data_IF_316107563575
#
_entry.id   IF_316107563575
#
_cell.length_a   1.000
_cell.length_b   1.000
_cell.length_c   1.000
_cell.angle_alpha   90.00
_cell.angle_beta   90.00
_cell.angle_gamma   90.00
#
_symmetry.space_group_name_H-M   'P 1'
#
loop_
_entity.id
_entity.type
_entity.pdbx_description
1 polymer ?
#
# COMPACT_ATOMS: atom_id res chain seq x y z
N UNK A 1 54.01 -37.88 -33.41
CA UNK A 1 53.26 -39.20 -32.82
C UNK A 1 53.39 -39.09 -31.12
N UNK A 2 52.24 -39.01 -30.29
CA UNK A 2 51.76 -39.81 -29.15
C UNK A 2 51.37 -38.09 -28.25
N UNK A 3 50.19 -37.99 -28.54
CA UNK A 3 49.03 -37.74 -26.79
C UNK A 3 49.51 -38.90 -25.67
N UNK A 4 49.66 -37.88 -24.77
CA UNK A 4 49.01 -38.51 -23.51
C UNK A 4 48.90 -37.78 -22.26
N UNK A 5 47.91 -36.98 -22.04
CA UNK A 5 47.52 -36.99 -20.57
C UNK A 5 47.47 -35.73 -19.41
N UNK A 6 46.67 -34.98 -19.59
CA UNK A 6 46.54 -34.53 -18.57
C UNK A 6 46.48 -34.91 -17.67
N UNK A 7 47.21 -35.10 -16.33
CA UNK A 7 46.82 -35.54 -15.23
C UNK A 7 46.44 -34.68 -14.18
N UNK A 8 45.64 -34.39 -14.16
CA UNK A 8 44.50 -33.89 -13.17
C UNK A 8 44.92 -34.69 -12.09
N UNK A 9 46.04 -33.57 -10.88
CA UNK A 9 46.45 -33.78 -9.60
C UNK A 9 45.45 -33.54 -8.87
N UNK A 10 44.43 -33.88 -9.00
CA UNK A 10 43.09 -33.11 -7.74
C UNK A 10 43.39 -33.76 -6.65
N UNK A 11 44.67 -32.51 -5.97
CA UNK A 11 44.56 -32.33 -4.93
C UNK A 11 43.13 -32.14 -3.74
N UNK A 12 42.84 -33.61 -3.23
CA UNK A 12 42.14 -33.50 -2.23
C UNK A 12 42.96 -32.67 -0.98
N UNK A 13 42.49 -31.34 -1.44
CA UNK A 13 42.88 -30.83 0.07
C UNK A 13 41.99 -31.15 1.29
N UNK A 14 41.88 -32.41 2.17
CA UNK A 14 41.24 -32.78 3.15
C UNK A 14 40.61 -31.30 4.17
N UNK A 15 39.39 -30.38 3.44
CA UNK A 15 39.02 -29.30 4.26
C UNK A 15 38.72 -30.35 5.52
N UNK A 16 39.70 -29.81 6.60
CA UNK A 16 38.81 -29.99 7.97
C UNK A 16 37.54 -29.55 7.93
N UNK A 17 36.45 -30.35 8.23
CA UNK A 17 35.14 -30.08 8.30
C UNK A 17 34.84 -29.45 10.05
N UNK A 18 35.64 -28.00 9.69
CA UNK A 18 34.91 -27.34 11.06
C UNK A 18 33.54 -27.49 11.06
N UNK A 19 32.93 -27.92 12.07
CA UNK A 19 31.16 -28.17 12.17
C UNK A 19 31.40 -26.26 12.60
N UNK A 20 31.22 -25.74 11.81
CA UNK A 20 30.43 -24.18 12.15
C UNK A 20 29.75 -24.08 12.99
N UNK A 21 29.94 -24.70 14.00
CA UNK A 21 28.93 -24.22 15.20
C UNK A 21 28.76 -22.81 15.25
N UNK A 22 27.47 -22.57 14.69
CA UNK A 22 26.67 -21.65 14.21
C UNK A 22 26.35 -21.05 15.59
N UNK A 23 27.30 -19.89 16.14
CA UNK A 23 27.06 -19.26 17.69
C UNK A 23 25.66 -18.73 17.96
N UNK A 24 24.66 -19.25 18.66
CA UNK A 24 23.27 -19.10 19.36
C UNK A 24 23.54 -18.74 20.37
N UNK A 25 23.42 -17.35 20.60
CA UNK A 25 23.74 -16.29 21.32
C UNK A 25 22.21 -16.48 22.04
N UNK A 26 21.80 -17.08 22.97
CA UNK A 26 20.38 -16.68 23.07
C UNK A 26 20.61 -15.47 24.16
N UNK A 27 19.80 -14.01 23.73
CA UNK A 27 19.35 -13.46 24.50
C UNK A 27 18.18 -13.53 25.13
N UNK A 28 18.02 -13.44 26.38
CA UNK A 28 16.73 -13.04 27.21
C UNK A 28 16.03 -12.35 27.04
N UNK A 29 16.81 -11.04 26.50
CA UNK A 29 15.75 -9.69 26.22
C UNK A 29 14.77 -10.45 25.48
N UNK A 30 13.57 -9.63 26.58
CA UNK A 30 11.66 -9.84 25.57
C UNK A 30 11.81 -9.18 24.26
N UNK A 31 11.88 -9.77 23.25
CA UNK A 31 11.90 -9.10 21.98
C UNK A 31 10.57 -8.40 21.52
N UNK A 32 10.47 -7.33 21.83
CA UNK A 32 9.18 -6.74 21.15
C UNK A 32 8.96 -6.98 19.84
N UNK A 33 7.41 -7.46 19.91
CA UNK A 33 6.60 -7.92 18.07
C UNK A 33 7.12 -6.45 17.40
N UNK A 34 7.24 -6.25 16.23
CA UNK A 34 7.14 -5.43 15.34
C UNK A 34 8.46 -3.77 15.45
N UNK A 35 9.34 -4.45 16.44
CA UNK A 35 10.43 -3.81 16.69
C UNK A 35 11.24 -2.32 15.58
N UNK A 36 10.84 -3.13 14.42
CA UNK A 36 11.29 -2.63 13.49
C UNK A 36 10.19 -1.26 13.24
N UNK A 37 8.96 -1.29 13.23
CA UNK A 37 7.85 -0.56 13.08
C UNK A 37 8.17 1.33 13.13
N UNK A 38 9.10 1.16 14.70
CA UNK A 38 9.18 2.52 15.07
C UNK A 38 10.05 3.69 14.17
N UNK A 39 11.69 3.05 13.79
CA UNK A 39 11.93 3.10 12.89
C UNK A 39 11.41 3.83 11.37
N UNK A 40 10.40 2.90 11.10
CA UNK A 40 9.25 3.24 10.11
C UNK A 40 8.88 4.29 10.39
N UNK A 41 8.00 4.65 11.56
CA UNK A 41 7.30 5.47 12.08
C UNK A 41 7.42 6.88 12.33
N UNK A 42 9.31 6.72 12.54
CA UNK A 42 9.82 7.67 12.59
C UNK A 42 10.05 8.83 11.38
N UNK A 43 10.71 7.68 9.95
CA UNK A 43 10.53 8.27 8.71
C UNK A 43 9.29 8.69 8.13
N UNK A 44 8.02 8.05 8.76
CA UNK A 44 7.05 8.33 8.21
C UNK A 44 6.49 10.14 8.66
N UNK A 45 6.78 9.88 9.93
CA UNK A 45 6.39 10.96 10.83
C UNK A 45 7.53 12.17 9.90
N UNK A 46 8.85 12.17 9.73
CA UNK A 46 9.72 13.10 9.59
C UNK A 46 9.37 13.64 7.80
N UNK A 47 8.96 12.36 6.69
CA UNK A 47 8.41 12.71 5.76
C UNK A 47 7.96 12.72 5.03
N UNK A 48 6.32 12.01 5.60
CA UNK A 48 5.26 12.24 4.98
C UNK A 48 4.37 12.77 5.46
N UNK A 49 4.34 12.80 7.68
CA UNK A 49 3.73 13.63 8.26
C UNK A 49 3.45 15.54 7.67
N UNK A 50 4.24 15.72 7.46
CA UNK A 50 4.03 17.69 7.38
C UNK A 50 3.68 17.92 5.97
N UNK A 51 3.51 16.92 4.81
CA UNK A 51 3.32 16.84 3.88
C UNK A 51 1.77 16.57 3.74
N UNK A 52 0.95 15.37 4.52
CA UNK A 52 -0.47 15.12 4.90
C UNK A 52 -1.03 16.17 5.65
N UNK A 53 -0.36 16.74 6.61
CA UNK A 53 -0.87 17.86 7.28
C UNK A 53 -0.87 19.06 6.38
N UNK A 54 0.12 19.37 5.59
CA UNK A 54 -0.13 20.54 4.79
C UNK A 54 -1.11 20.69 3.83
N UNK A 55 -1.68 19.63 3.13
CA UNK A 55 -2.68 19.37 1.92
C UNK A 55 -3.61 19.15 2.70
N UNK A 56 -3.99 17.91 3.11
CA UNK A 56 -5.62 18.10 4.55
C UNK A 56 -5.24 18.96 4.89
N UNK A 57 -4.72 19.73 5.73
CA UNK A 57 -5.39 20.71 6.67
C UNK A 57 -5.06 20.12 8.16
N UNK A 58 -5.64 20.83 9.00
CA UNK A 58 -5.88 20.98 10.42
C UNK A 58 -7.30 19.99 10.81
N UNK A 59 -7.47 18.71 11.01
CA UNK A 59 -8.28 18.18 11.55
C UNK A 59 -8.76 18.36 12.86
N UNK A 60 -8.45 18.76 13.63
CA UNK A 60 -9.12 18.73 15.07
C UNK A 60 -8.28 20.04 15.30
N UNK A 61 -8.77 21.18 15.85
CA UNK A 61 -7.91 22.37 16.79
C UNK A 61 -7.66 22.06 18.17
N UNK A 62 -8.38 21.39 19.12
CA UNK A 62 -8.29 21.91 20.53
C UNK A 62 -7.62 20.30 20.85
N UNK A 63 -8.71 19.38 21.06
CA UNK A 63 -8.43 17.63 21.22
C UNK A 63 -8.35 16.63 20.33
N UNK A 64 -7.79 16.19 19.80
CA UNK A 64 -8.02 14.78 18.43
C UNK A 64 -6.53 14.69 17.46
N UNK A 65 -6.95 13.70 17.30
CA UNK A 65 -5.70 13.55 15.89
C UNK A 65 -5.60 14.22 14.93
N UNK A 66 -4.62 14.51 14.17
CA UNK A 66 -4.26 15.08 12.91
C UNK A 66 -4.49 14.18 12.30
N UNK A 67 -4.70 14.38 10.84
CA UNK A 67 -4.55 13.28 9.61
C UNK A 67 -3.10 12.59 9.47
N UNK A 68 -2.37 13.56 9.79
CA UNK A 68 -1.13 12.38 9.33
C UNK A 68 -0.85 11.69 11.20
N UNK A 69 -1.33 11.23 11.79
CA UNK A 69 -1.29 10.92 13.23
C UNK A 69 -2.11 9.80 12.42
N UNK A 70 -3.35 10.10 12.05
CA UNK A 70 -4.44 9.15 11.53
C UNK A 70 -4.17 8.14 10.52
N UNK A 71 -3.55 8.53 9.25
CA UNK A 71 -2.88 8.10 8.30
C UNK A 71 -1.69 6.94 8.85
N UNK A 72 -0.93 7.99 9.26
CA UNK A 72 0.32 6.72 10.27
C UNK A 72 -0.17 5.90 10.96
N UNK A 73 -1.01 5.55 11.75
CA UNK A 73 -1.93 4.47 12.58
C UNK A 73 -2.50 3.40 11.66
N UNK A 74 -3.03 3.85 10.84
CA UNK A 74 -3.50 3.27 9.55
C UNK A 74 -2.17 2.54 8.58
N UNK A 75 -1.21 3.16 8.03
CA UNK A 75 -0.17 2.38 7.55
C UNK A 75 1.17 1.81 8.63
N UNK A 76 0.51 2.09 9.34
CA UNK A 76 1.23 0.78 10.39
C UNK A 76 0.58 -0.27 10.15
N UNK A 77 -0.50 -0.62 10.24
CA UNK A 77 -1.71 -1.83 9.78
C UNK A 77 -0.67 -2.50 8.15
N UNK A 78 -0.26 -2.09 7.58
CA UNK A 78 0.17 -2.29 6.16
C UNK A 78 1.52 -2.79 6.32
N UNK A 79 2.28 -1.76 7.06
CA UNK A 79 3.14 -2.02 7.47
C UNK A 79 4.11 -3.33 8.02
N UNK A 80 3.16 -3.45 9.01
CA UNK A 80 2.91 -4.88 10.14
C UNK A 80 2.40 -5.82 9.05
N UNK A 81 2.06 -6.14 7.70
CA UNK A 81 1.11 -7.15 6.77
C UNK A 81 -0.04 -7.10 6.86
N UNK A 82 -1.07 -6.49 8.14
CA UNK A 82 -2.44 -6.19 8.02
C UNK A 82 -3.10 -5.21 6.97
N UNK A 83 -4.28 -6.28 6.56
CA UNK A 83 -5.63 -5.31 6.06
C UNK A 83 -6.35 -5.18 6.35
N UNK A 84 -6.88 -5.35 7.74
CA UNK A 84 -7.69 -5.15 8.54
C UNK A 84 -7.43 -3.57 9.02
N UNK A 85 -8.64 -2.78 9.34
CA UNK A 85 -8.40 -1.54 10.23
C UNK A 85 -8.15 -1.59 11.89
N UNK A 86 -8.90 -2.97 11.67
CA UNK A 86 -9.60 -3.29 13.55
C UNK A 86 -7.87 -3.68 13.67
N UNK A 87 -7.12 -4.11 13.12
CA UNK A 87 -5.97 -4.52 13.60
C UNK A 87 -5.18 -3.91 14.43
N UNK A 88 -5.40 -2.54 13.75
CA UNK A 88 -4.68 -1.06 14.52
C UNK A 88 -4.86 -1.52 16.13
N UNK A 89 -6.19 -1.49 16.57
CA UNK A 89 -6.61 -1.08 18.04
C UNK A 89 -6.35 -2.25 18.76
N UNK A 90 -6.65 -3.45 18.03
CA UNK A 90 -6.44 -5.11 18.48
C UNK A 90 -5.21 -5.93 18.56
N UNK A 91 -4.45 -5.76 17.83
CA UNK A 91 -2.97 -5.80 17.46
C UNK A 91 -1.78 -5.14 17.63
N UNK A 92 -2.29 -4.01 17.23
CA UNK A 92 -0.55 -2.93 17.33
C UNK A 92 -0.69 -2.00 18.28
N UNK A 93 -1.72 -1.43 18.97
CA UNK A 93 -1.90 -0.37 19.80
C UNK A 93 -1.28 -0.61 21.32
N UNK A 94 -0.98 -2.03 21.81
CA UNK A 94 -0.10 -2.16 23.10
C UNK A 94 1.02 -1.99 22.43
N UNK A 95 1.58 -2.58 21.38
CA UNK A 95 3.17 -2.51 21.23
C UNK A 95 3.33 -0.92 20.40
N UNK A 96 2.86 -0.28 19.54
CA UNK A 96 3.04 0.86 19.54
C UNK A 96 2.55 1.79 20.76
N UNK A 97 2.46 1.80 21.68
CA UNK A 97 2.03 2.53 22.81
C UNK A 97 3.55 2.29 23.51
N UNK A 98 4.33 1.67 23.25
CA UNK A 98 5.75 1.84 23.44
C UNK A 98 6.40 2.91 23.19
N UNK A 99 6.31 3.39 22.33
CA UNK A 99 7.38 4.25 21.56
C UNK A 99 6.67 5.91 22.17
N UNK A 100 7.15 6.30 23.07
CA UNK A 100 6.73 7.53 23.98
C UNK A 100 6.44 9.01 23.02
N UNK A 101 6.74 9.14 21.95
CA UNK A 101 6.08 10.23 20.56
C UNK A 101 4.94 9.36 19.90
N UNK A 102 4.80 8.33 19.80
CA UNK A 102 3.75 8.08 18.55
C UNK A 102 2.55 8.09 19.36
N UNK A 103 1.64 9.07 18.81
CA UNK A 103 0.30 8.66 18.81
C UNK A 103 -0.31 7.60 17.58
N UNK A 104 -0.95 6.39 18.23
CA UNK A 104 -2.09 5.39 17.56
C UNK A 104 -3.29 5.65 18.04
N UNK A 105 -4.15 5.96 16.88
CA UNK A 105 -5.51 6.42 16.82
C UNK A 105 -6.43 5.03 17.12
N UNK A 106 -7.53 5.10 17.43
CA UNK A 106 -8.40 3.71 16.82
C UNK A 106 -9.05 3.36 15.79
N UNK A 107 -9.29 2.00 15.28
CA UNK A 107 -10.31 1.83 14.16
C UNK A 107 -10.75 2.76 14.11
N UNK A 108 -11.56 2.85 14.67
CA UNK A 108 -13.32 3.54 14.76
C UNK A 108 -12.96 5.54 14.26
N UNK A 109 -11.56 5.86 14.97
CA UNK A 109 -11.22 7.10 14.59
C UNK A 109 -10.78 7.08 12.87
N UNK A 110 -10.03 6.07 12.70
CA UNK A 110 -9.57 5.99 10.88
C UNK A 110 -10.36 5.77 10.32
N UNK A 111 -11.66 5.03 10.49
CA UNK A 111 -12.88 4.99 9.64
C UNK A 111 -13.78 6.21 9.44
N UNK A 112 -14.13 7.24 10.86
CA UNK A 112 -14.34 7.93 10.68
C UNK A 112 -13.66 9.25 10.13
N UNK A 113 -12.25 9.28 9.87
CA UNK A 113 -11.61 10.26 8.73
C UNK A 113 -11.62 9.75 7.57
N UNK A 114 -11.57 8.42 7.77
CA UNK A 114 -11.59 8.26 5.72
C UNK A 114 -13.09 8.46 4.85
N UNK A 115 -14.04 8.27 6.42
CA UNK A 115 -15.38 8.80 5.65
C UNK A 115 -15.40 10.37 5.51
N UNK A 116 -14.83 10.95 6.11
CA UNK A 116 -14.58 12.65 6.14
C UNK A 116 -13.95 13.30 4.87
N UNK A 117 -12.50 12.12 4.29
CA UNK A 117 -11.77 12.15 3.16
C UNK A 117 -12.29 11.99 1.95
N UNK A 118 -13.63 10.97 2.37
CA UNK A 118 -14.66 10.47 1.11
C UNK A 118 -15.17 11.17 -0.03
N UNK A 119 -14.80 11.36 -1.04
CA UNK A 119 -15.24 12.03 -1.95
C UNK A 119 -16.66 11.74 -2.67
N UNK A 120 -18.07 11.93 -3.18
CA UNK A 120 -19.04 11.04 -3.82
C UNK A 120 -18.13 11.00 -5.31
N UNK A 121 -19.17 9.80 -5.65
CA UNK A 121 -18.45 9.45 -6.88
C UNK A 121 -19.71 10.35 -7.83
N UNK A 122 -18.96 10.63 -9.08
CA UNK A 122 -19.82 10.87 -10.71
C UNK A 122 -20.07 9.46 -11.56
N UNK A 123 -21.62 9.70 -11.70
CA UNK A 123 -22.23 8.50 -12.75
C UNK A 123 -22.14 8.88 -13.21
N UNK A 124 -20.73 8.38 -15.06
CA UNK A 124 -21.43 8.34 -16.01
C UNK A 124 -21.98 7.19 -16.54
N UNK A 125 -23.05 7.68 -17.85
CA UNK A 125 -23.92 6.64 -18.15
C UNK A 125 -23.37 6.39 -19.79
N UNK A 126 -22.68 4.79 -20.36
CA UNK A 126 -22.35 5.11 -21.79
C UNK A 126 -23.61 5.09 -22.98
N UNK A 127 -23.14 5.37 -24.04
CA UNK A 127 -24.16 5.06 -25.18
C UNK A 127 -24.70 3.42 -25.34
N UNK A 128 -23.99 3.08 -24.36
CA UNK A 128 -24.83 1.11 -24.66
C UNK A 128 -25.67 0.79 -22.87
N UNK A 129 -25.92 2.04 -22.27
CA UNK A 129 -26.84 2.24 -21.19
C UNK A 129 -26.04 1.83 -20.19
N UNK A 130 -24.83 1.16 -19.82
CA UNK A 130 -23.78 0.98 -18.82
C UNK A 130 -23.63 2.14 -17.93
N UNK A 131 -23.86 1.91 -16.42
CA UNK A 131 -23.53 3.32 -15.65
C UNK A 131 -22.35 2.66 -14.83
N UNK A 132 -21.21 4.13 -14.67
CA UNK A 132 -20.06 3.72 -14.14
C UNK A 132 -19.77 4.97 -13.32
N UNK A 133 -19.25 4.25 -12.04
CA UNK A 133 -19.16 5.40 -10.75
C UNK A 133 -17.45 6.04 -11.43
N UNK A 134 -17.42 7.07 -11.63
CA UNK A 134 -16.00 7.57 -11.23
C UNK A 134 -15.22 8.75 -10.44
N UNK A 135 -14.46 8.85 -9.50
CA UNK A 135 -14.48 9.83 -8.62
C UNK A 135 -12.71 10.25 -8.62
N UNK A 136 -12.54 11.89 -9.09
CA UNK A 136 -11.34 12.07 -9.59
C UNK A 136 -10.60 12.53 -8.01
N UNK A 137 -10.90 12.58 -6.83
CA UNK A 137 -10.48 12.46 -5.31
C UNK A 137 -9.08 13.57 -5.56
N UNK A 138 -9.87 15.08 -5.86
CA UNK A 138 -8.36 15.31 -6.48
C UNK A 138 -7.59 15.95 -5.27
N UNK A 139 -7.85 16.22 -3.99
CA UNK A 139 -7.15 16.86 -3.03
C UNK A 139 -6.10 15.41 -2.37
N UNK A 140 -6.87 14.11 -2.30
CA UNK A 140 -6.03 12.57 -2.49
C UNK A 140 -5.18 12.59 -3.67
N UNK A 141 -5.53 12.56 -4.55
CA UNK A 141 -4.54 12.24 -5.69
C UNK A 141 -3.65 13.38 -5.29
N UNK A 142 -3.66 14.50 -5.15
CA UNK A 142 -2.34 15.70 -4.91
C UNK A 142 -1.86 15.17 -3.80
N UNK A 143 -2.10 14.69 -2.70
CA UNK A 143 -1.34 14.32 -1.73
C UNK A 143 -0.47 12.84 -1.87
N UNK A 144 -1.24 12.13 -2.70
CA UNK A 144 -0.46 11.40 -2.78
C UNK A 144 0.85 11.53 -4.38
N UNK A 145 0.91 12.33 -5.24
CA UNK A 145 1.90 13.04 -5.75
C UNK A 145 2.92 13.86 -4.66
N UNK A 146 2.20 14.77 -3.91
CA UNK A 146 2.90 15.35 -3.20
C UNK A 146 3.96 14.74 -2.24
N UNK A 147 3.58 13.64 -1.43
CA UNK A 147 4.28 12.47 -0.90
C UNK A 147 5.27 11.74 -1.57
N UNK A 148 5.00 11.42 -2.77
CA UNK A 148 5.82 10.42 -3.97
C UNK A 148 7.16 11.80 -4.46
N UNK A 149 7.39 13.15 -4.64
CA UNK A 149 7.68 14.07 -4.50
C UNK A 149 8.64 14.44 -4.14
N UNK A 150 8.07 14.02 -2.26
CA UNK A 150 8.74 14.61 -1.80
C UNK A 150 9.90 13.47 -0.77
N UNK A 151 9.05 11.82 -0.99
CA UNK A 151 10.22 10.81 -0.99
C UNK A 151 11.02 10.68 -2.23
N UNK A 152 10.83 11.61 -3.00
CA UNK A 152 11.48 11.36 -4.37
C UNK A 152 11.62 10.38 -5.31
N UNK A 153 10.97 9.70 -5.09
CA UNK A 153 9.82 8.58 -6.30
C UNK A 153 9.82 8.99 -7.28
N UNK A 154 9.10 10.39 -7.51
CA UNK A 154 9.08 11.04 -8.55
C UNK A 154 9.96 12.69 -8.85
N UNK A 155 10.08 12.95 -9.73
CA UNK A 155 11.30 14.09 -9.74
C UNK A 155 10.17 15.30 -10.53
N UNK A 156 10.36 16.79 -10.19
CA UNK A 156 9.40 17.35 -11.21
C UNK A 156 10.18 17.93 -12.35
N UNK A 157 9.32 17.75 -13.13
CA UNK A 157 9.25 18.31 -14.62
C UNK A 157 9.76 16.80 -15.03
N UNK A 158 9.79 15.89 -14.86
CA UNK A 158 9.87 14.39 -15.81
C UNK A 158 8.32 13.91 -15.78
N UNK A 159 8.53 13.43 -17.03
CA UNK A 159 7.20 12.69 -17.51
C UNK A 159 7.10 11.24 -16.78
N UNK A 160 6.43 10.90 -16.66
CA UNK A 160 5.69 9.09 -16.16
C UNK A 160 4.65 8.74 -16.96
N UNK A 161 4.93 7.27 -17.28
CA UNK A 161 3.67 6.84 -18.13
C UNK A 161 3.63 5.86 -16.64
N UNK A 162 2.51 6.40 -16.47
CA UNK A 162 1.29 5.68 -15.39
C UNK A 162 0.92 4.22 -16.03
N UNK A 163 1.10 3.45 -16.25
CA UNK A 163 0.35 1.74 -16.93
C UNK A 163 -0.60 1.64 -15.52
N UNK A 164 -1.60 2.54 -16.01
CA UNK A 164 -2.72 1.64 -15.65
C UNK A 164 -3.30 0.52 -16.17
N UNK A 165 -2.97 -0.98 -15.47
CA UNK A 165 -3.52 -2.32 -15.94
C UNK A 165 -4.93 -1.94 -15.37
N UNK A 166 -5.97 -1.79 -16.25
CA UNK A 166 -7.75 -1.79 -15.76
C UNK A 166 -7.54 -3.44 -15.92
N UNK A 167 -6.84 -4.22 -14.80
CA UNK A 167 -6.63 -5.62 -14.31
C UNK A 167 -8.64 -6.05 -13.13
N UNK A 168 -9.47 -5.81 -13.61
CA UNK A 168 -10.98 -6.24 -13.23
C UNK A 168 -10.39 -7.45 -12.31
N UNK A 169 -10.46 -7.06 -11.00
CA UNK A 169 -10.24 -7.96 -9.81
C UNK A 169 -11.42 -7.99 -9.20
N UNK A 170 -11.91 -9.49 -9.10
CA UNK A 170 -13.21 -9.78 -8.31
C UNK A 170 -12.97 -10.13 -7.04
N UNK A 171 -12.74 -8.68 -6.11
CA UNK A 171 -12.96 -8.80 -4.51
C UNK A 171 -14.12 -9.24 -4.09
N UNK A 172 -13.95 -10.16 -3.70
CA UNK A 172 -15.46 -10.40 -2.58
C UNK A 172 -15.89 -9.32 -1.35
N UNK A 173 -16.23 -8.28 -1.84
CA UNK A 173 -16.19 -7.05 -0.92
C UNK A 173 -17.92 -7.47 -0.89
N UNK A 174 -18.67 -7.61 0.43
CA UNK A 174 -19.99 -7.17 1.12
C UNK A 174 -21.06 -6.51 0.62
N UNK A 175 -20.45 -5.35 0.17
CA UNK A 175 -21.13 -4.34 -0.08
C UNK A 175 -21.20 -3.94 -1.89
N UNK A 176 -20.78 -4.92 -2.79
CA UNK A 176 -20.56 -4.89 -4.42
C UNK A 176 -22.52 -5.16 -4.63
N UNK A 177 -22.82 -4.91 -6.14
CA UNK A 177 -23.81 -5.09 -6.51
C UNK A 177 -23.90 -6.66 -7.19
N UNK A 178 -24.91 -7.30 -6.89
CA UNK A 178 -25.34 -8.50 -7.77
C UNK A 178 -25.09 -8.12 -9.33
N UNK A 179 -23.59 -9.41 -10.20
CA UNK A 179 -23.74 -9.53 -11.24
C UNK A 179 -23.25 -10.62 -11.86
N UNK A 180 -23.90 -11.74 -12.60
CA UNK A 180 -23.85 -13.09 -12.75
C UNK A 180 -22.18 -13.47 -13.35
N UNK A 181 -21.37 -14.04 -13.06
CA UNK A 181 -20.75 -14.85 -14.12
C UNK A 181 -21.10 -16.17 -14.39
N UNK A 182 -20.26 -15.92 -15.91
CA UNK A 182 -21.36 -17.30 -16.45
C UNK A 182 -19.80 -18.57 -15.80
N UNK A 183 -20.21 -19.30 -15.62
CA UNK A 183 -19.33 -20.87 -15.78
C UNK A 183 -19.31 -21.78 -16.16
N UNK A 184 -18.19 -21.80 -17.03
CA UNK A 184 -18.21 -22.77 -17.75
C UNK A 184 -18.70 -24.25 -17.01
N UNK A 185 -19.79 -24.45 -17.29
CA UNK A 185 -20.90 -26.27 -17.06
C UNK A 185 -20.76 -26.20 -14.91
N UNK A 186 -21.67 -25.35 -14.95
CA UNK A 186 -22.04 -25.95 -13.79
C UNK A 186 -22.69 -25.20 -12.35
N UNK A 187 -24.04 -24.53 -11.95
CA UNK A 187 -24.45 -23.44 -10.82
C UNK A 187 -23.99 -22.21 -11.41
N UNK A 188 -25.80 -21.54 -11.49
CA UNK A 188 -25.89 -20.21 -11.75
C UNK A 188 -25.52 -19.73 -9.83
N UNK A 189 -25.01 -19.06 -9.79
CA UNK A 189 -25.02 -18.26 -8.41
C UNK A 189 -24.57 -16.62 -8.97
N UNK A 190 -25.72 -16.08 -8.06
CA UNK A 190 -25.71 -14.52 -8.60
C UNK A 190 -24.70 -13.84 -7.82
N UNK A 191 -23.32 -13.04 -8.20
CA UNK A 191 -22.45 -12.88 -7.10
C UNK A 191 -22.22 -11.27 -7.83
N UNK A 192 -21.52 -10.51 -6.46
CA UNK A 192 -21.94 -9.08 -6.03
C UNK A 192 -20.51 -8.26 -6.70
N UNK A 193 -20.81 -7.57 -7.69
CA UNK A 193 -19.61 -6.53 -8.40
C UNK A 193 -19.80 -4.64 -8.64
N UNK A 194 -18.97 -3.99 -7.97
CA UNK A 194 -19.44 -2.51 -8.36
C UNK A 194 -18.74 -2.70 -10.25
N UNK A 195 -19.24 -1.85 -10.75
CA UNK A 195 -19.01 -1.55 -12.20
C UNK A 195 -17.94 0.00 -12.24
N UNK A 196 -16.83 -0.35 -12.18
CA UNK A 196 -15.84 0.85 -12.80
C UNK A 196 -16.15 0.84 -14.60
N UNK A 197 -16.28 2.27 -14.88
CA UNK A 197 -16.09 1.99 -15.97
C UNK A 197 -14.55 2.56 -16.56
N UNK A 198 -13.60 2.27 -17.50
CA UNK A 198 -13.03 3.07 -18.85
C UNK A 198 -13.42 2.57 -20.12
N UNK A 199 -13.65 3.51 -20.78
CA UNK A 199 -14.29 3.26 -22.40
C UNK A 199 -13.16 2.84 -23.41
N UNK A 200 -13.39 3.12 -24.79
CA UNK A 200 -12.46 1.98 -25.58
C UNK A 200 -11.00 2.94 -25.89
N UNK A 201 -10.40 1.80 -26.13
CA UNK A 201 -8.75 2.63 -26.67
C UNK A 201 -9.18 3.65 -28.22
N UNK A 202 -9.10 4.98 -28.12
CA UNK A 202 -8.96 6.11 -28.97
C UNK A 202 -7.43 6.15 -28.82
N UNK A 203 -6.56 5.91 -30.04
CA UNK A 203 -5.37 7.07 -30.08
C UNK A 203 -5.54 8.43 -30.51
N UNK A 204 -5.64 9.26 -29.39
CA UNK A 204 -5.01 10.36 -29.76
C UNK A 204 -3.97 11.27 -28.88
N UNK A 205 -3.20 11.93 -29.88
CA UNK A 205 -2.20 11.95 -29.61
C UNK A 205 -2.09 13.53 -29.53
N UNK A 206 -1.79 14.20 -27.72
CA UNK A 206 -1.36 14.74 -27.31
C UNK A 206 -0.89 16.18 -27.48
N UNK A 207 -1.04 16.75 -28.84
CA UNK A 207 -0.73 18.10 -28.76
C UNK A 207 -1.65 19.13 -28.40
N UNK A 208 -0.83 19.79 -27.86
CA UNK A 208 -1.11 21.13 -26.78
C UNK A 208 -1.73 21.47 -25.17
N UNK A 209 -0.96 21.62 -24.54
CA UNK A 209 -0.70 22.72 -23.67
C UNK A 209 0.41 23.63 -23.30
N UNK A 210 0.84 23.89 -23.82
CA UNK A 210 1.47 25.28 -22.98
C UNK A 210 1.79 26.64 -23.97
N UNK A 211 1.81 27.78 -23.44
CA UNK A 211 1.76 27.94 -22.18
C UNK A 211 0.33 28.96 -21.08
#
# INVERSE_FOLDING_TARGET
>A
MSDFSLTLVLQFKTSKIINDMAKVQIKSEKITPFGGIFHVRELFSRFVAPIIDKVLGIRCTSYGYQYSEIVGSLASVYFCGGDCVEDVTSHLMPHLSLHPTLRTCSSDTILRAISELAVGNTTYTSDTGRSYDFNTATMLNSLLVNVLLNTGQLMAGESYDLDFDHQFIETEKYDAKMTYRRPHRGHREPRRQRQRALSPAGHAGAHLFKP
#
